data_IF_324995726719
#
_entry.id   IF_324995726719
#
_cell.length_a   1.000
_cell.length_b   1.000
_cell.length_c   1.000
_cell.angle_alpha   90.00
_cell.angle_beta   90.00
_cell.angle_gamma   90.00
#
_symmetry.space_group_name_H-M   'P 1'
#
loop_
_entity.id
_entity.type
_entity.pdbx_description
1 polymer ?
#
# COMPACT_ATOMS: atom_id res chain seq x y z
N UNK A 1 -23.15 -84.89 -2.29
CA UNK A 1 -22.50 -84.04 -3.07
C UNK A 1 -23.60 -82.78 -2.50
N UNK A 2 -22.61 -81.82 -1.82
CA UNK A 2 -22.81 -80.43 -0.97
C UNK A 2 -21.45 -79.79 -1.06
N UNK A 3 -20.59 -80.07 -1.06
CA UNK A 3 -19.51 -79.46 -0.83
C UNK A 3 -18.77 -78.45 -1.68
N UNK A 4 -19.41 -78.73 -2.83
CA UNK A 4 -18.36 -77.72 -4.42
C UNK A 4 -19.73 -76.75 -4.53
N UNK A 5 -20.71 -76.62 -4.34
CA UNK A 5 -21.36 -75.58 -4.46
C UNK A 5 -21.19 -74.20 -3.60
N UNK A 6 -20.95 -74.79 -2.04
CA UNK A 6 -20.74 -73.83 -1.31
C UNK A 6 -19.49 -72.80 -1.59
N UNK A 7 -18.11 -73.63 -1.66
CA UNK A 7 -16.79 -72.87 -2.06
C UNK A 7 -16.72 -71.61 -3.14
N UNK A 8 -17.61 -71.90 -4.14
CA UNK A 8 -17.54 -70.37 -5.52
C UNK A 8 -18.60 -69.32 -4.80
N UNK A 9 -19.72 -69.93 -3.99
CA UNK A 9 -20.43 -68.88 -3.52
C UNK A 9 -19.76 -67.94 -2.44
N UNK A 10 -18.67 -68.50 -1.86
CA UNK A 10 -18.12 -67.89 -1.01
C UNK A 10 -16.82 -67.23 -1.39
N UNK A 11 -16.02 -67.79 -2.30
CA UNK A 11 -14.99 -67.28 -3.36
C UNK A 11 -16.03 -66.28 -4.23
N UNK A 12 -17.18 -65.92 -4.72
CA UNK A 12 -17.67 -64.56 -5.38
C UNK A 12 -17.81 -63.59 -4.21
N UNK A 13 -18.12 -64.06 -3.19
CA UNK A 13 -18.95 -63.09 -2.09
C UNK A 13 -17.65 -62.03 -1.15
N UNK A 14 -16.62 -63.58 -1.42
CA UNK A 14 -14.62 -62.61 -1.34
C UNK A 14 -14.50 -61.63 -2.08
N UNK A 15 -14.55 -62.13 -3.80
CA UNK A 15 -14.28 -61.31 -4.80
C UNK A 15 -15.28 -59.68 -4.80
N UNK A 16 -16.26 -59.77 -4.61
CA UNK A 16 -17.58 -58.86 -4.35
C UNK A 16 -16.95 -57.84 -3.42
N UNK A 17 -16.43 -58.59 -2.10
CA UNK A 17 -16.52 -57.86 -0.91
C UNK A 17 -14.98 -57.10 -1.35
N UNK A 18 -14.03 -57.49 -2.40
CA UNK A 18 -12.68 -57.07 -2.38
C UNK A 18 -12.74 -55.91 -2.98
N UNK A 19 -13.65 -56.18 -4.40
CA UNK A 19 -14.05 -55.10 -5.37
C UNK A 19 -14.91 -53.68 -4.65
N UNK A 20 -15.50 -53.81 -3.74
CA UNK A 20 -16.20 -52.64 -3.20
C UNK A 20 -15.21 -52.61 -1.85
N UNK A 21 -14.22 -52.75 -1.54
CA UNK A 21 -13.40 -52.33 -0.50
C UNK A 21 -11.78 -51.58 -1.44
N UNK A 22 -11.85 -51.62 -2.57
CA UNK A 22 -11.12 -51.53 -3.53
C UNK A 22 -11.73 -49.82 -4.17
N UNK A 23 -12.90 -50.05 -4.46
CA UNK A 23 -13.25 -48.79 -5.15
C UNK A 23 -13.76 -47.71 -3.74
N UNK A 24 -14.08 -47.94 -2.68
CA UNK A 24 -13.64 -47.23 -1.28
C UNK A 24 -12.55 -46.77 -1.32
N UNK A 25 -11.62 -47.55 -1.32
CA UNK A 25 -10.39 -46.66 -0.94
C UNK A 25 -9.98 -46.00 -2.01
N UNK A 26 -10.15 -46.46 -3.18
CA UNK A 26 -9.98 -45.10 -4.64
C UNK A 26 -10.62 -44.04 -4.39
N UNK A 27 -12.04 -44.19 -3.93
CA UNK A 27 -12.91 -42.76 -3.72
C UNK A 27 -11.90 -42.08 -2.49
N UNK A 28 -11.40 -42.63 -1.45
CA UNK A 28 -11.09 -41.87 -0.29
C UNK A 28 -10.05 -41.02 -0.95
N UNK A 29 -8.96 -42.11 -1.36
CA UNK A 29 -7.75 -41.33 -1.91
C UNK A 29 -7.35 -39.93 -2.92
N UNK A 30 -9.07 -40.64 -4.34
CA UNK A 30 -9.57 -39.43 -4.77
C UNK A 30 -9.79 -38.41 -4.03
N UNK A 31 -10.76 -38.04 -2.65
CA UNK A 31 -11.10 -37.03 -2.23
C UNK A 31 -10.16 -36.74 -1.12
N UNK A 32 -9.09 -37.16 -0.68
CA UNK A 32 -8.14 -36.57 -0.19
C UNK A 32 -6.89 -35.91 -0.84
N UNK A 33 -6.59 -36.40 -2.25
CA UNK A 33 -6.02 -35.43 -3.57
C UNK A 33 -6.92 -34.18 -3.45
N UNK A 34 -7.97 -34.26 -3.90
CA UNK A 34 -9.09 -33.06 -4.12
C UNK A 34 -9.00 -31.77 -2.72
N UNK A 35 -9.16 -32.98 -1.59
CA UNK A 35 -8.98 -32.34 0.00
C UNK A 35 -7.71 -30.83 -0.14
N UNK A 36 -6.30 -31.60 -0.43
CA UNK A 36 -4.90 -31.07 -0.52
C UNK A 36 -4.57 -30.03 -1.84
N UNK A 37 -5.30 -30.56 -2.89
CA UNK A 37 -5.57 -29.39 -3.59
C UNK A 37 -5.95 -27.68 -3.43
N UNK A 38 -7.59 -28.08 -2.79
CA UNK A 38 -8.40 -27.20 -2.40
C UNK A 38 -7.68 -26.33 -1.10
N UNK A 39 -7.03 -26.63 -0.25
CA UNK A 39 -5.91 -26.79 1.12
C UNK A 39 -5.25 -25.69 -0.09
N UNK A 40 -3.99 -26.43 -0.37
CA UNK A 40 -3.13 -25.65 -1.31
C UNK A 40 -3.70 -24.18 -1.96
N UNK A 41 -5.00 -24.71 -2.82
CA UNK A 41 -5.14 -23.18 -3.89
C UNK A 41 -5.55 -22.21 -2.78
N UNK A 42 -6.49 -22.28 -1.79
CA UNK A 42 -6.94 -21.62 -0.66
C UNK A 42 -5.82 -20.98 0.25
N UNK A 43 -4.28 -21.49 0.01
CA UNK A 43 -3.48 -20.50 1.00
C UNK A 43 -2.67 -20.24 -0.14
N UNK A 44 -2.33 -20.10 -1.25
CA UNK A 44 -2.17 -19.38 -2.73
C UNK A 44 -2.51 -18.46 -2.79
N UNK A 45 -4.07 -18.51 -3.05
CA UNK A 45 -5.03 -17.48 -3.32
C UNK A 45 -4.96 -16.48 -2.24
N UNK A 46 -4.89 -16.90 -0.87
CA UNK A 46 -4.86 -16.01 0.53
C UNK A 46 -3.70 -14.95 0.25
N UNK A 47 -2.64 -15.61 0.31
CA UNK A 47 -1.49 -15.05 0.52
C UNK A 47 -1.38 -13.56 -0.93
N UNK A 48 -1.27 -14.75 -2.27
CA UNK A 48 -1.42 -13.07 -2.81
C UNK A 48 -2.51 -12.33 -3.09
N UNK A 49 -4.12 -12.59 -2.36
CA UNK A 49 -4.58 -11.52 -1.79
C UNK A 49 -3.95 -10.32 -0.65
N UNK A 50 -3.33 -11.31 0.11
CA UNK A 50 -2.19 -10.29 1.02
C UNK A 50 -1.12 -9.39 0.39
N UNK A 51 -0.55 -9.99 -0.23
CA UNK A 51 0.58 -9.15 -0.90
C UNK A 51 -0.57 -8.03 -1.62
N UNK A 52 -1.32 -8.34 -2.64
CA UNK A 52 -2.33 -7.44 -3.60
C UNK A 52 -2.57 -6.02 -2.79
N UNK A 53 -2.65 -6.21 -1.85
CA UNK A 53 -3.10 -5.47 -0.57
C UNK A 53 -2.12 -4.50 -0.03
N UNK A 54 -1.02 -4.96 0.23
CA UNK A 54 -0.11 -4.85 1.06
C UNK A 54 0.69 -4.21 -0.36
N UNK A 55 0.71 -4.22 -1.37
CA UNK A 55 1.41 -3.61 -2.52
C UNK A 55 0.51 -2.51 -2.90
N UNK A 56 -0.65 -2.67 -2.98
CA UNK A 56 -1.67 -1.42 -3.19
C UNK A 56 -1.58 0.33 -1.59
N UNK A 57 -1.76 -0.98 -0.59
CA UNK A 57 -1.54 0.12 0.38
C UNK A 57 -0.28 1.10 0.20
N UNK A 58 0.82 0.48 0.54
CA UNK A 58 2.19 1.33 -0.24
C UNK A 58 2.27 2.48 -1.51
N UNK A 59 1.73 1.83 -2.19
CA UNK A 59 1.13 2.48 -3.44
C UNK A 59 0.50 4.04 -3.56
N UNK A 60 -0.68 4.11 -2.63
CA UNK A 60 -1.66 4.84 -2.07
C UNK A 60 -0.96 5.76 -1.08
N UNK A 61 -0.23 5.24 0.23
CA UNK A 61 0.73 5.86 1.27
C UNK A 61 1.29 6.61 0.19
N UNK A 62 2.64 6.24 -0.79
CA UNK A 62 3.31 7.69 -1.43
C UNK A 62 3.26 7.93 -2.56
N UNK A 63 1.65 8.12 -3.14
CA UNK A 63 0.87 9.17 -3.82
C UNK A 63 0.24 10.34 -2.82
N UNK A 64 0.12 9.21 -1.69
CA UNK A 64 -0.79 10.37 -0.73
C UNK A 64 1.10 11.32 -0.37
N UNK A 65 2.15 10.73 0.47
CA UNK A 65 2.96 11.77 0.60
C UNK A 65 3.35 12.81 -0.54
N UNK A 66 3.08 11.97 -1.87
CA UNK A 66 4.24 12.79 -3.01
C UNK A 66 2.90 13.98 -3.09
N UNK A 67 1.96 13.77 -3.17
CA UNK A 67 0.52 14.44 -3.60
C UNK A 67 0.80 16.00 -2.17
N UNK A 68 0.50 15.27 -0.72
CA UNK A 68 1.17 16.51 0.08
C UNK A 68 2.38 17.33 -0.18
N UNK A 69 3.70 16.36 -0.66
CA UNK A 69 4.64 17.10 -0.34
C UNK A 69 4.87 18.01 -1.72
N UNK A 70 4.22 17.78 -3.06
CA UNK A 70 3.96 18.84 -4.00
C UNK A 70 2.81 20.36 -3.61
N UNK A 71 2.04 20.00 -2.81
CA UNK A 71 0.88 20.91 -2.29
C UNK A 71 1.59 21.53 -1.82
N UNK A 72 2.50 21.66 -0.76
CA UNK A 72 3.40 21.93 0.05
C UNK A 72 4.20 22.82 -0.27
N UNK A 73 5.19 22.24 -1.43
CA UNK A 73 6.01 23.44 -2.34
C UNK A 73 5.12 24.53 -3.32
N UNK A 74 3.87 23.81 -4.10
CA UNK A 74 3.34 25.05 -4.27
C UNK A 74 2.83 25.91 -3.51
N UNK A 75 1.96 25.91 -2.27
CA UNK A 75 1.80 26.99 -1.48
C UNK A 75 3.30 27.48 -0.86
N UNK A 76 4.25 27.02 -0.77
CA UNK A 76 5.28 27.99 -0.10
C UNK A 76 5.81 28.94 -1.41
N UNK A 77 5.28 28.17 -2.93
CA UNK A 77 5.72 29.17 -4.25
C UNK A 77 4.72 30.09 -4.09
N UNK A 78 3.90 29.51 -4.12
CA UNK A 78 2.04 31.00 -3.86
C UNK A 78 2.70 32.48 -2.64
N UNK A 79 3.36 32.02 -1.66
CA UNK A 79 3.53 32.61 -0.73
C UNK A 79 4.85 33.31 -0.97
N UNK A 80 5.74 32.96 -1.57
CA UNK A 80 6.69 33.55 -2.17
C UNK A 80 6.28 34.56 -3.35
N UNK A 81 5.62 34.24 -4.48
CA UNK A 81 4.92 35.00 -4.95
C UNK A 81 4.36 36.73 -4.28
N UNK A 82 3.55 36.01 -3.23
CA UNK A 82 3.00 37.32 -2.46
C UNK A 82 4.24 37.93 -1.91
N UNK A 83 5.24 37.69 -1.47
CA UNK A 83 6.57 38.24 -1.17
C UNK A 83 6.89 39.60 -1.81
N UNK A 84 7.36 38.82 -3.43
CA UNK A 84 7.86 38.86 -4.52
C UNK A 84 6.83 40.70 -4.74
N UNK A 85 5.41 40.36 -4.46
CA UNK A 85 4.49 41.43 -4.95
C UNK A 85 4.52 42.88 -4.11
N UNK A 86 4.74 42.20 -2.99
CA UNK A 86 5.33 43.14 -1.95
C UNK A 86 6.10 43.70 -2.06
N UNK A 87 7.54 42.93 -2.27
CA UNK A 87 8.75 43.84 -2.79
C UNK A 87 9.01 44.58 -4.08
N UNK A 88 7.91 44.22 -4.84
CA UNK A 88 7.66 45.41 -6.17
C UNK A 88 6.93 46.49 -5.67
N UNK A 89 6.16 46.85 -4.34
CA UNK A 89 5.58 48.36 -3.57
C UNK A 89 4.29 47.91 -3.30
N UNK A 90 3.85 46.87 -3.73
CA UNK A 90 1.82 46.57 -3.74
C UNK A 90 1.67 46.63 -2.49
N UNK A 91 0.42 47.33 -2.07
CA UNK A 91 -0.06 47.08 -0.61
C UNK A 91 -0.57 45.92 -0.32
N UNK A 92 -1.09 45.86 0.20
CA UNK A 92 -1.74 44.36 1.41
C UNK A 92 -2.81 44.15 0.55
N UNK A 93 -3.55 45.49 0.83
CA UNK A 93 -5.10 45.37 -0.25
C UNK A 93 -5.41 44.92 -1.23
N UNK A 94 -3.90 45.75 -2.02
CA UNK A 94 -4.42 45.87 -3.51
C UNK A 94 -3.57 44.12 -3.73
N UNK A 95 -2.82 43.48 -3.03
CA UNK A 95 -2.33 42.08 -2.88
C UNK A 95 -3.49 41.20 -2.96
N UNK A 96 -4.15 41.34 -1.74
CA UNK A 96 -5.46 40.78 -1.77
C UNK A 96 -6.78 40.75 -3.04
N UNK A 97 -6.68 41.73 -2.98
CA UNK A 97 -7.94 42.26 -4.47
C UNK A 97 -7.32 41.20 -5.10
N UNK A 98 -6.01 41.27 -6.20
CA UNK A 98 -5.27 40.91 -7.46
C UNK A 98 -4.91 39.25 -7.66
N UNK A 99 -4.89 38.68 -6.35
CA UNK A 99 -4.65 37.51 -5.71
C UNK A 99 -6.21 36.74 -5.78
N UNK A 100 -6.75 37.27 -5.35
CA UNK A 100 -8.08 36.84 -5.00
C UNK A 100 -7.94 35.48 -3.25
N UNK A 101 -7.07 36.31 -2.76
CA UNK A 101 -7.20 35.83 -1.32
C UNK A 101 -7.22 36.64 -0.55
N UNK A 102 -7.61 36.02 1.16
CA UNK A 102 -8.13 37.21 1.92
C UNK A 102 -6.78 38.03 2.66
N UNK A 103 -7.13 39.29 2.82
CA UNK A 103 -6.05 39.78 3.72
C UNK A 103 -5.78 39.31 4.92
N UNK A 104 -6.02 38.76 5.69
CA UNK A 104 -5.40 37.70 6.56
C UNK A 104 -4.35 36.62 6.19
N UNK A 105 -4.57 36.05 4.86
CA UNK A 105 -3.67 35.24 4.03
C UNK A 105 -2.57 35.70 3.65
N UNK A 106 -2.77 36.71 3.35
CA UNK A 106 -1.57 38.19 2.73
C UNK A 106 -0.94 37.96 4.10
N UNK A 107 -1.09 38.54 4.79
CA UNK A 107 -0.55 39.15 6.35
C UNK A 107 0.20 37.89 6.57
N UNK A 108 -0.16 36.60 6.37
CA UNK A 108 0.56 34.99 7.22
C UNK A 108 1.38 34.98 6.42
N UNK A 109 1.12 34.87 4.92
CA UNK A 109 2.29 34.64 3.61
C UNK A 109 3.75 35.66 3.73
N UNK A 110 3.41 37.16 4.44
CA UNK A 110 4.39 37.55 4.43
C UNK A 110 5.49 37.52 5.55
N UNK A 111 4.73 37.54 6.60
CA UNK A 111 5.21 36.93 7.79
C UNK A 111 6.50 35.67 8.17
N UNK A 112 5.49 34.63 7.19
CA UNK A 112 6.52 33.58 7.10
C UNK A 112 7.63 33.88 6.04
N UNK A 113 7.66 33.99 5.36
CA UNK A 113 8.91 35.06 4.08
C UNK A 113 9.93 36.08 5.15
N UNK A 114 9.36 36.66 5.96
CA UNK A 114 10.35 37.54 6.93
C UNK A 114 11.26 36.31 8.10
N UNK A 115 10.43 35.14 8.21
CA UNK A 115 11.12 34.47 8.97
C UNK A 115 11.98 33.39 8.26
N UNK A 116 11.79 33.62 7.04
CA UNK A 116 12.94 32.44 6.10
C UNK A 116 13.93 33.41 6.08
N UNK A 117 14.22 34.57 5.80
CA UNK A 117 15.23 35.65 5.45
C UNK A 117 16.05 35.71 7.00
N UNK A 118 15.27 35.71 7.81
CA UNK A 118 16.21 35.99 9.29
C UNK A 118 17.33 34.52 9.80
N UNK A 119 17.06 33.47 8.79
CA UNK A 119 17.76 32.45 9.46
C UNK A 119 19.04 32.06 8.65
N UNK A 120 19.20 33.15 7.22
CA UNK A 120 20.36 32.84 6.43
C UNK A 120 21.49 34.41 6.56
N UNK A 121 21.78 33.89 7.84
CA UNK A 121 23.47 34.29 8.09
C UNK A 121 24.41 33.18 7.55
N UNK A 122 25.70 34.19 6.29
CA UNK A 122 26.90 33.41 5.99
C UNK A 122 27.50 32.98 7.07
N UNK A 123 28.11 31.55 6.90
CA UNK A 123 29.10 30.56 7.81
C UNK A 123 30.31 31.95 7.38
N UNK A 124 30.31 33.19 8.44
CA UNK A 124 31.47 33.98 8.64
C UNK A 124 33.06 33.58 9.18
N UNK A 125 33.66 33.46 8.58
CA UNK A 125 35.46 32.69 8.92
C UNK A 125 35.91 34.07 9.75
N UNK A 126 35.79 32.90 10.65
CA UNK A 126 37.02 33.66 11.82
C UNK A 126 38.49 32.72 11.53
N UNK A 127 39.47 33.06 10.55
CA UNK A 127 40.74 33.35 10.65
C UNK A 127 41.38 33.45 11.60
N UNK A 128 41.74 32.62 12.50
CA UNK A 128 42.27 32.56 13.96
C UNK A 128 43.76 32.22 13.64
N UNK A 129 44.88 32.23 13.36
CA UNK A 129 46.38 32.39 13.57
C UNK A 129 46.35 32.27 15.17
N UNK A 130 46.42 31.22 15.68
CA UNK A 130 47.20 30.75 16.48
C UNK A 130 49.03 30.48 16.81
N UNK A 131 49.76 31.46 16.45
CA UNK A 131 50.98 31.40 16.83
C UNK A 131 51.16 30.85 18.34
#
# INVERSE_FOLDING_TARGET
>A
MGTQKNGTVRAQGLRLARQKKKERLEAILRRERDVEAAVAAFHEHRLRAEQVMEVANERAQKVLADGRKRAADDERAASAAIGALAALGETRESIAELTGVSLTAVRQALASCEESQSHEAPPGGGDSSWR
#
